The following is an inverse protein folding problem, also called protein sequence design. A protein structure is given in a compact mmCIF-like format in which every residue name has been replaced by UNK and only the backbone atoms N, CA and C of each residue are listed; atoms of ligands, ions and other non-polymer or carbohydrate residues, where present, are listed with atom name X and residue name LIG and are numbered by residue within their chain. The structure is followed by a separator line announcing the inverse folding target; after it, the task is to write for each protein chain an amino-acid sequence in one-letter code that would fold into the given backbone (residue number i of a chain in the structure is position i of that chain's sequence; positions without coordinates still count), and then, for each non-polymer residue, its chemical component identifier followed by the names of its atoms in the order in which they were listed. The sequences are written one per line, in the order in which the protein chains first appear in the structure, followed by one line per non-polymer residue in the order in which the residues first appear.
data_IF_172509792249
#
_entry.id   IF_172509792249
#
_cell.length_a   1.000
_cell.length_b   1.000
_cell.length_c   1.000
_cell.angle_alpha   90.00
_cell.angle_beta   90.00
_cell.angle_gamma   90.00
#
_symmetry.space_group_name_H-M   'P 1'
#
loop_
_entity.id
_entity.type
_entity.pdbx_description
1 polymer ?
#
# COMPACT_ATOMS: atom_id res chain seq x y z
N UNK A 1 10.18 -31.62 -12.37
CA UNK A 1 11.51 -31.57 -11.64
C UNK A 1 11.93 -29.70 -11.66
N UNK A 2 10.95 -28.78 -10.18
CA UNK A 2 11.42 -27.59 -10.46
C UNK A 2 11.05 -27.32 -8.74
N UNK A 3 12.50 -26.85 -7.97
CA UNK A 3 12.34 -27.03 -6.89
C UNK A 3 11.78 -25.26 -6.66
N UNK A 4 10.14 -25.28 -6.47
CA UNK A 4 9.63 -24.60 -5.64
C UNK A 4 10.49 -23.91 -4.54
N UNK A 5 10.96 -23.21 -4.31
CA UNK A 5 12.05 -22.77 -3.32
C UNK A 5 10.81 -22.66 -2.20
N UNK A 6 11.37 -23.08 -0.84
CA UNK A 6 10.63 -23.48 0.10
C UNK A 6 10.16 -22.06 0.54
N UNK A 7 9.18 -22.46 1.31
CA UNK A 7 8.18 -21.36 1.98
C UNK A 7 9.11 -20.77 3.02
N UNK A 8 9.74 -21.64 3.63
CA UNK A 8 10.84 -21.22 4.63
C UNK A 8 11.79 -19.92 4.69
N UNK A 9 12.38 -20.25 2.78
CA UNK A 9 13.38 -19.71 2.48
C UNK A 9 12.63 -18.26 2.28
N UNK A 10 11.55 -18.17 1.40
CA UNK A 10 10.78 -17.20 0.86
C UNK A 10 9.73 -16.13 2.07
N UNK A 11 9.85 -16.83 3.33
CA UNK A 11 9.48 -16.13 4.29
C UNK A 11 10.54 -15.55 5.30
N UNK A 12 12.18 -16.24 5.01
CA UNK A 12 12.89 -15.62 5.88
C UNK A 12 13.74 -14.29 4.56
N UNK A 13 13.41 -14.11 3.44
CA UNK A 13 14.01 -13.18 2.68
C UNK A 13 13.27 -11.97 3.22
N UNK A 14 11.77 -12.50 3.18
CA UNK A 14 10.51 -11.61 3.52
C UNK A 14 11.15 -10.48 5.22
N UNK A 15 11.02 -11.49 5.76
CA UNK A 15 11.45 -11.03 7.33
C UNK A 15 12.79 -10.21 6.83
N UNK A 16 13.56 -10.59 6.69
CA UNK A 16 15.10 -9.73 6.46
C UNK A 16 14.73 -8.56 5.64
N UNK A 17 14.01 -8.26 4.53
CA UNK A 17 13.65 -6.90 4.43
C UNK A 17 12.71 -6.10 4.72
N UNK A 18 11.68 -6.87 5.55
CA UNK A 18 11.00 -5.93 6.81
C UNK A 18 12.05 -5.45 8.43
N UNK A 19 13.01 -6.47 8.86
CA UNK A 19 13.97 -5.81 9.05
C UNK A 19 14.81 -4.83 8.82
N UNK A 20 15.52 -4.69 7.67
CA UNK A 20 16.47 -3.63 7.37
C UNK A 20 15.58 -2.63 6.44
N UNK A 21 14.40 -2.58 6.72
CA UNK A 21 13.48 -1.53 5.81
C UNK A 21 14.00 -0.39 6.73
N UNK A 22 14.22 -0.16 7.46
CA UNK A 22 14.57 1.25 8.18
C UNK A 22 16.02 1.80 7.46
N UNK A 23 16.92 1.12 7.62
CA UNK A 23 17.97 0.98 6.90
C UNK A 23 18.04 1.74 5.64
N UNK A 24 17.52 1.06 4.86
CA UNK A 24 17.59 1.19 3.17
C UNK A 24 16.84 2.82 2.85
N UNK A 25 15.82 3.03 3.99
CA UNK A 25 14.76 4.71 4.04
C UNK A 25 16.07 5.58 4.37
N UNK A 26 16.96 5.20 5.11
CA UNK A 26 17.61 6.04 5.75
C UNK A 26 19.11 6.13 4.62
N UNK A 27 19.51 5.21 3.77
CA UNK A 27 20.27 5.23 2.76
C UNK A 27 19.74 6.29 1.89
N UNK A 28 18.49 6.07 1.66
CA UNK A 28 17.77 6.95 0.36
C UNK A 28 17.62 8.48 0.60
N UNK A 29 17.40 8.68 1.74
CA UNK A 29 17.47 9.68 2.48
C UNK A 29 18.87 10.59 2.79
N UNK A 30 19.55 9.76 2.81
CA UNK A 30 21.08 10.60 3.12
C UNK A 30 21.74 11.06 1.83
N UNK A 31 21.83 9.82 0.76
CA UNK A 31 21.88 10.24 -0.90
C UNK A 31 21.32 11.39 -1.58
N UNK A 32 19.35 11.53 -1.30
CA UNK A 32 18.85 12.82 -1.41
C UNK A 32 19.47 13.87 -1.02
N UNK A 33 19.82 13.51 0.50
CA UNK A 33 20.19 15.00 1.26
C UNK A 33 21.93 15.30 0.45
N UNK A 34 22.71 14.34 -0.05
CA UNK A 34 23.83 14.53 -0.66
C UNK A 34 24.25 15.33 -1.97
N UNK A 35 23.11 14.20 -2.64
CA UNK A 35 23.33 14.56 -4.00
C UNK A 35 22.11 15.26 -4.59
N UNK A 36 20.81 15.48 -3.97
CA UNK A 36 19.55 15.51 -4.98
C UNK A 36 19.11 17.27 -3.88
N UNK A 37 20.06 17.80 -4.12
CA UNK A 37 19.99 19.57 -3.58
C UNK A 37 19.70 20.48 -4.65
N UNK A 38 18.42 21.13 -4.17
CA UNK A 38 17.96 21.49 -5.16
C UNK A 38 17.35 23.11 -4.35
N UNK A 39 16.89 24.37 -5.33
CA UNK A 39 16.26 25.37 -4.61
C UNK A 39 14.59 25.32 -4.33
N UNK A 40 13.86 24.55 -4.82
CA UNK A 40 12.56 23.67 -4.50
C UNK A 40 12.83 22.89 -5.58
N UNK A 41 11.39 22.33 -5.47
CA UNK A 41 10.99 21.21 -6.53
C UNK A 41 8.93 20.93 -6.20
N UNK A 42 8.52 20.81 -7.57
CA UNK A 42 7.28 20.59 -7.98
C UNK A 42 6.85 19.29 -7.47
N UNK A 43 5.79 19.27 -6.82
CA UNK A 43 5.15 18.10 -6.17
C UNK A 43 5.14 16.66 -7.30
N UNK A 44 4.90 17.27 -8.56
CA UNK A 44 4.84 16.18 -10.38
C UNK A 44 5.61 16.16 -10.83
N UNK A 45 6.91 16.25 -10.24
CA UNK A 45 8.17 16.36 -10.70
C UNK A 45 9.39 15.11 -11.14
N UNK A 46 8.31 13.58 -10.82
CA UNK A 46 8.91 12.62 -11.18
C UNK A 46 9.54 12.10 -9.96
N UNK A 47 9.47 12.82 -8.97
CA UNK A 47 10.45 12.44 -7.90
C UNK A 47 10.08 11.35 -6.97
N UNK A 48 8.66 10.98 -6.91
CA UNK A 48 7.96 9.66 -6.07
C UNK A 48 9.14 8.66 -6.99
N UNK A 49 8.57 8.47 -8.54
CA UNK A 49 9.03 7.15 -8.91
C UNK A 49 11.17 7.56 -8.81
N UNK A 50 11.29 8.32 -8.52
CA UNK A 50 12.76 8.67 -8.12
C UNK A 50 13.09 7.99 -7.28
N UNK A 51 12.29 8.19 -5.92
CA UNK A 51 12.56 7.63 -4.52
C UNK A 51 12.23 5.81 -4.39
N UNK A 52 10.88 5.16 -5.71
CA UNK A 52 11.38 4.16 -5.34
C UNK A 52 11.76 3.53 -5.74
N UNK A 53 12.61 3.66 -6.78
CA UNK A 53 13.78 3.69 -7.75
C UNK A 53 15.02 3.41 -6.86
N UNK A 54 15.35 4.40 -5.83
CA UNK A 54 16.81 4.63 -4.53
C UNK A 54 16.58 4.16 -3.83
N UNK A 55 15.21 3.20 -3.15
CA UNK A 55 14.63 2.80 -2.42
C UNK A 55 15.24 1.01 -3.14
N UNK A 56 14.99 1.20 -3.78
CA UNK A 56 15.05 -0.56 -4.24
C UNK A 56 16.43 -0.75 -4.85
N UNK A 57 17.43 0.33 -5.41
CA UNK A 57 18.53 0.56 -5.40
C UNK A 57 18.94 -0.45 -3.91
N UNK A 58 19.09 0.91 -2.96
CA UNK A 58 19.59 1.03 -1.49
C UNK A 58 18.98 0.22 -0.63
N UNK A 59 17.41 -0.91 -0.58
CA UNK A 59 17.67 -2.27 -0.11
C UNK A 59 19.02 -3.27 -0.67
N UNK A 60 19.20 -2.93 -2.26
CA UNK A 60 19.85 -4.27 -2.74
C UNK A 60 21.29 -3.81 -2.17
N UNK A 61 21.87 -2.63 -1.92
CA UNK A 61 23.23 -2.73 -1.41
C UNK A 61 23.17 -3.10 0.39
N UNK A 62 22.03 -2.94 0.98
CA UNK A 62 21.62 -3.39 2.13
C UNK A 62 21.93 -4.89 2.59
N UNK A 63 20.89 -5.37 1.38
CA UNK A 63 20.90 -7.33 1.54
C UNK A 63 22.24 -7.77 0.72
N UNK A 64 23.06 -6.99 0.19
CA UNK A 64 24.85 -7.90 -0.61
C UNK A 64 25.86 -7.65 1.09
N UNK A 65 25.37 -7.00 2.38
CA UNK A 65 25.97 -7.18 3.75
C UNK A 65 26.03 -8.29 4.29
N UNK A 66 24.39 -8.98 3.86
CA UNK A 66 23.37 -10.26 4.43
C UNK A 66 23.38 -11.11 3.55
N UNK A 67 24.81 -12.16 2.92
CA UNK A 67 24.85 -13.38 2.30
C UNK A 67 23.89 -14.41 2.33
N UNK A 68 23.69 -14.77 3.66
CA UNK A 68 23.05 -15.89 4.81
C UNK A 68 21.81 -15.90 4.09
N UNK A 69 21.25 -15.08 3.05
CA UNK A 69 19.53 -14.50 2.76
C UNK A 69 19.29 -15.22 1.32
N UNK A 70 20.84 -14.76 0.57
CA UNK A 70 20.92 -15.57 -0.78
C UNK A 70 20.16 -15.03 -2.01
N UNK A 71 19.93 -13.36 -1.61
CA UNK A 71 18.47 -12.89 -2.62
C UNK A 71 18.95 -11.59 -2.42
N UNK A 72 18.55 -11.12 -3.83
CA UNK A 72 18.74 -9.41 -4.38
C UNK A 72 17.76 -8.84 -4.86
N UNK A 73 17.64 -7.64 -4.59
CA UNK A 73 16.27 -6.96 -5.41
C UNK A 73 16.53 -6.66 -7.15
N UNK A 74 15.71 -7.17 -7.84
CA UNK A 74 15.79 -7.35 -9.23
C UNK A 74 14.77 -5.78 -9.95
N UNK A 75 15.51 -5.16 -11.12
CA UNK A 75 14.28 -4.61 -11.80
C UNK A 75 14.40 -4.94 -12.27
N UNK A 76 12.75 -4.98 -13.17
CA UNK A 76 12.71 -5.73 -14.21
C UNK A 76 12.73 -4.78 -15.78
N UNK A 77 13.12 -5.55 -16.76
CA UNK A 77 13.13 -4.20 -17.86
C UNK A 77 11.82 -4.66 -18.21
N UNK A 78 11.05 -5.08 -17.93
CA UNK A 78 9.63 -5.85 -19.17
C UNK A 78 8.62 -4.46 -18.08
N UNK A 79 7.39 -4.42 -18.73
CA UNK A 79 6.44 -4.07 -18.62
C UNK A 79 5.69 -4.69 -18.05
N UNK A 80 5.99 -4.96 -16.42
CA UNK A 80 5.07 -5.89 -15.39
C UNK A 80 4.99 -5.22 -14.51
N UNK A 81 3.36 -5.23 -13.50
CA UNK A 81 2.93 -4.53 -12.94
C UNK A 81 3.89 -4.47 -11.67
N UNK A 82 4.19 -5.32 -10.91
CA UNK A 82 5.03 -5.05 -10.18
C UNK A 82 6.64 -4.58 -10.56
N UNK A 83 7.14 -3.35 -8.99
CA UNK A 83 8.21 -2.43 -9.75
C UNK A 83 9.33 -2.89 -9.31
N UNK A 84 9.72 -4.07 -8.43
CA UNK A 84 10.53 -5.10 -8.21
C UNK A 84 10.02 -6.42 -8.49
N UNK A 85 11.34 -7.44 -7.98
CA UNK A 85 11.02 -8.84 -7.85
C UNK A 85 12.43 -8.69 -6.57
N UNK A 86 11.90 -9.51 -5.42
CA UNK A 86 13.12 -10.32 -4.83
C UNK A 86 13.13 -12.07 -5.57
N UNK A 87 14.64 -11.84 -6.19
CA UNK A 87 15.16 -13.06 -6.56
C UNK A 87 15.93 -13.71 -5.85
N UNK A 88 16.75 -15.19 -6.54
CA UNK A 88 17.71 -15.68 -5.64
C UNK A 88 18.80 -15.48 -6.15
N UNK A 89 19.77 -14.96 -5.44
CA UNK A 89 21.08 -14.32 -6.03
C UNK A 89 21.85 -14.94 -6.92
N UNK A 90 22.58 -14.63 -7.83
CA UNK A 90 22.86 -15.18 -9.14
C UNK A 90 22.66 -16.34 -9.60
N UNK A 91 21.06 -16.74 -9.41
CA UNK A 91 20.01 -17.54 -10.29
C UNK A 91 20.01 -16.95 -11.90
N UNK A 92 19.29 -17.65 -12.29
CA UNK A 92 19.15 -17.48 -13.91
C UNK A 92 17.24 -17.15 -13.57
N UNK A 93 17.19 -15.85 -14.12
CA UNK A 93 16.23 -15.31 -14.15
C UNK A 93 14.79 -15.62 -15.52
N UNK A 94 13.95 -16.27 -15.47
CA UNK A 94 13.07 -16.15 -16.85
C UNK A 94 11.95 -15.34 -16.58
N UNK A 95 11.64 -14.58 -16.86
CA UNK A 95 10.39 -13.50 -17.46
C UNK A 95 9.42 -14.63 -17.37
N UNK A 96 9.33 -15.79 -18.22
CA UNK A 96 7.97 -16.15 -18.54
C UNK A 96 7.75 -17.26 -17.47
N UNK A 97 8.62 -17.90 -16.65
CA UNK A 97 7.98 -18.90 -16.01
C UNK A 97 8.32 -18.26 -14.44
N UNK A 98 9.24 -17.02 -14.27
CA UNK A 98 9.00 -16.27 -12.62
C UNK A 98 10.37 -17.74 -12.34
N UNK A 99 10.90 -18.28 -13.14
CA UNK A 99 12.28 -19.10 -12.24
C UNK A 99 13.35 -17.80 -12.08
N UNK A 100 13.39 -18.46 -10.68
CA UNK A 100 14.60 -17.54 -9.85
C UNK A 100 13.85 -16.36 -8.67
N UNK A 101 12.02 -16.42 -9.14
CA UNK A 101 11.43 -15.35 -8.16
C UNK A 101 11.02 -15.79 -6.92
N UNK A 102 11.18 -15.06 -5.92
CA UNK A 102 11.12 -15.40 -4.51
C UNK A 102 9.48 -14.92 -4.33
N UNK A 103 9.63 -13.33 -4.39
CA UNK A 103 8.19 -13.14 -4.44
C UNK A 103 8.62 -11.37 -5.14
N UNK A 104 7.26 -10.70 -5.18
CA UNK A 104 6.93 -9.41 -6.06
C UNK A 104 6.77 -8.67 -5.14
N UNK A 105 7.47 -7.39 -5.21
CA UNK A 105 7.37 -5.98 -4.24
C UNK A 105 6.79 -5.29 -5.10
N UNK A 106 6.08 -4.49 -5.22
CA UNK A 106 4.98 -3.15 -5.50
C UNK A 106 5.46 -2.27 -4.95
N UNK A 107 5.73 -0.69 -5.19
CA UNK A 107 6.50 0.47 -4.28
C UNK A 107 5.49 1.24 -5.13
N UNK A 108 4.79 2.01 -4.31
CA UNK A 108 4.09 3.32 -4.47
C UNK A 108 4.90 4.27 -3.48
N UNK A 109 4.80 5.86 -3.99
CA UNK A 109 5.35 7.19 -3.17
C UNK A 109 3.98 8.31 -3.48
N UNK A 110 3.45 8.58 -2.10
CA UNK A 110 2.59 9.64 -1.83
C UNK A 110 4.02 10.94 -1.36
N UNK A 111 2.96 12.00 -1.71
CA UNK A 111 3.71 13.45 -1.46
C UNK A 111 3.00 14.07 -0.35
N UNK A 112 3.37 14.43 0.86
CA UNK A 112 2.39 14.68 2.11
C UNK A 112 1.76 15.91 1.39
N UNK A 113 2.35 17.33 0.70
CA UNK A 113 1.16 17.64 0.28
C UNK A 113 0.21 17.94 -0.71
N UNK A 114 0.08 16.95 -1.27
CA UNK A 114 -0.44 16.55 -2.66
C UNK A 114 -1.40 15.83 -2.35
N UNK A 115 -2.80 15.82 -3.03
CA UNK A 115 -3.86 14.68 -3.04
C UNK A 115 -3.10 13.70 -3.72
N UNK A 116 -4.25 12.45 -3.19
CA UNK A 116 -3.82 10.84 -3.94
C UNK A 116 -3.48 10.50 -5.04
N UNK A 117 -3.53 11.83 -5.93
CA UNK A 117 -3.37 12.13 -7.36
C UNK A 117 -2.66 10.75 -8.51
N UNK A 118 -1.49 10.00 -7.80
CA UNK A 118 -0.53 9.03 -8.26
C UNK A 118 -0.35 7.66 -7.49
N UNK A 119 -0.85 7.71 -6.44
CA UNK A 119 -0.66 6.31 -5.40
C UNK A 119 -1.65 5.74 -5.96
N UNK A 120 -1.86 4.62 -6.55
CA UNK A 120 -2.64 3.37 -7.07
C UNK A 120 -1.55 2.19 -6.49
N UNK A 121 -2.65 0.96 -5.83
CA UNK A 121 -1.94 -0.64 -5.82
C UNK A 121 -3.67 -1.25 -6.29
N UNK A 122 -4.01 -1.19 -7.25
CA UNK A 122 -4.59 -2.00 -8.24
C UNK A 122 -4.67 -3.46 -8.42
N UNK A 123 -3.61 -4.12 -8.17
CA UNK A 123 -3.28 -5.27 -8.27
C UNK A 123 -4.46 -6.01 -8.10
N UNK A 124 -4.93 -7.22 -8.96
CA UNK A 124 -6.08 -7.78 -8.71
C UNK A 124 -5.15 -9.08 -7.59
N UNK A 125 -6.52 -9.30 -6.94
CA UNK A 125 -6.01 -10.33 -5.74
C UNK A 125 -5.57 -11.82 -6.37
N UNK A 126 -5.77 -12.46 -7.43
CA UNK A 126 -5.70 -13.56 -8.15
C UNK A 126 -4.12 -13.47 -8.70
N UNK A 127 -3.46 -12.31 -9.18
CA UNK A 127 -2.49 -12.08 -9.46
C UNK A 127 -0.97 -11.94 -8.43
N UNK A 128 -2.02 -11.75 -7.08
CA UNK A 128 -0.45 -11.42 -5.66
C UNK A 128 -0.25 -13.01 -5.15
N UNK A 129 0.98 -12.83 -5.28
CA UNK A 129 1.81 -14.23 -4.30
C UNK A 129 1.37 -14.09 -2.71
N UNK A 130 1.50 -14.91 -2.27
CA UNK A 130 1.47 -15.26 -0.40
C UNK A 130 2.64 -14.31 -0.39
N UNK A 131 3.98 -14.08 -1.01
CA UNK A 131 4.82 -13.51 0.05
C UNK A 131 5.16 -12.06 -0.82
N UNK A 132 3.99 -11.29 -1.85
CA UNK A 132 4.21 -10.49 -2.02
C UNK A 132 4.54 -9.11 -1.48
N UNK A 133 5.16 -8.32 -1.78
CA UNK A 133 4.99 -6.94 -0.72
C UNK A 133 4.65 -5.77 -1.19
N UNK A 134 4.22 -4.94 -0.09
CA UNK A 134 3.61 -3.67 -0.80
C UNK A 134 4.46 -2.73 0.11
N UNK A 135 5.41 -1.93 -0.76
CA UNK A 135 6.18 -0.61 0.07
C UNK A 135 5.31 0.54 -0.17
N UNK A 136 5.14 1.38 0.42
CA UNK A 136 4.42 2.64 0.41
C UNK A 136 5.53 3.72 0.86
N UNK A 137 5.30 4.61 0.47
CA UNK A 137 6.51 5.38 0.99
C UNK A 137 5.74 7.38 1.03
N UNK A 138 6.04 7.91 2.03
CA UNK A 138 5.17 9.28 2.30
C UNK A 138 6.59 9.91 2.20
N UNK A 139 6.79 11.08 1.43
CA UNK A 139 7.61 11.99 1.39
C UNK A 139 7.25 13.70 1.26
N UNK A 140 8.24 14.21 1.41
CA UNK A 140 8.43 15.70 1.19
C UNK A 140 9.49 16.42 0.68
N UNK A 141 9.45 17.73 0.63
CA UNK A 141 10.66 18.26 0.44
C UNK A 141 11.21 19.36 1.53
N UNK A 142 12.36 18.73 2.07
CA UNK A 142 13.00 19.28 3.35
C UNK A 142 14.31 19.76 3.20
N UNK A 143 14.64 21.07 4.23
CA UNK A 143 15.31 21.58 4.09
C UNK A 143 16.20 22.27 5.65
N UNK A 144 17.53 22.03 5.41
CA UNK A 144 18.47 22.35 6.57
C UNK A 144 18.69 23.48 6.68
N UNK A 145 18.88 24.24 5.29
CA UNK A 145 19.10 25.82 5.53
C UNK A 145 17.96 27.09 5.46
N UNK A 146 17.08 26.59 4.77
CA UNK A 146 15.45 27.30 4.69
C UNK A 146 15.86 27.74 2.93
N UNK A 147 16.60 27.19 2.59
CA UNK A 147 17.56 27.73 1.20
C UNK A 147 17.36 26.90 0.27
N UNK A 148 17.53 25.61 0.32
CA UNK A 148 18.22 23.95 -0.18
C UNK A 148 17.18 23.18 0.20
N UNK A 149 16.69 22.40 -0.59
CA UNK A 149 15.97 21.31 -0.50
C UNK A 149 15.84 20.53 -0.98
N UNK A 150 16.07 19.06 -0.84
CA UNK A 150 15.28 17.38 -1.11
C UNK A 150 14.41 17.35 -0.49
N UNK A 151 14.17 15.73 -1.50
CA UNK A 151 13.42 15.22 -1.08
C UNK A 151 13.87 14.32 -0.56
N UNK A 152 12.62 14.01 0.89
CA UNK A 152 12.61 13.22 2.15
C UNK A 152 11.41 12.21 2.24
N UNK A 153 11.73 10.72 2.32
CA UNK A 153 10.83 10.04 2.55
C UNK A 153 10.70 10.58 4.78
N UNK A 154 9.33 10.18 4.92
CA UNK A 154 9.10 11.09 6.26
C UNK A 154 8.65 9.75 6.69
N UNK A 155 7.98 8.84 6.05
CA UNK A 155 7.20 7.79 6.63
C UNK A 155 7.29 6.78 5.91
N UNK A 156 6.88 5.48 5.78
CA UNK A 156 6.89 4.40 5.35
C UNK A 156 5.89 3.07 5.74
N UNK A 157 5.31 2.31 5.28
CA UNK A 157 4.80 0.95 5.24
C UNK A 157 5.71 -0.23 3.86
N UNK A 158 5.96 -1.36 4.85
CA UNK A 158 6.60 -2.34 4.22
C UNK A 158 5.51 -3.52 4.91
N UNK A 159 4.68 -4.26 4.10
CA UNK A 159 3.56 -5.51 4.35
C UNK A 159 3.14 -6.25 3.54
N UNK A 160 2.88 -7.05 3.17
CA UNK A 160 2.29 -8.43 2.30
C UNK A 160 1.04 -7.49 1.97
N UNK A 161 1.65 -7.85 0.32
CA UNK A 161 0.28 -6.71 -0.88
C UNK A 161 -0.82 -8.08 -0.58
N UNK A 162 -1.10 -9.13 -1.05
CA UNK A 162 -1.87 -9.86 -0.88
C UNK A 162 -3.21 -9.68 0.47
N UNK A 163 -2.71 -9.22 1.41
CA UNK A 163 -3.62 -8.91 2.69
C UNK A 163 -4.20 -7.45 2.38
N UNK A 164 -3.36 -6.91 1.74
CA UNK A 164 -3.75 -5.07 1.72
C UNK A 164 -4.79 -5.09 0.73
N UNK A 165 -4.48 -6.57 -0.39
CA UNK A 165 -5.76 -6.66 -1.65
C UNK A 165 -6.68 -6.80 -0.87
N UNK A 166 -6.90 -7.92 0.26
CA UNK A 166 -7.96 -8.06 0.50
C UNK A 166 -8.84 -7.63 1.59
N UNK A 167 -8.18 -6.51 2.02
CA UNK A 167 -8.60 -5.25 2.84
C UNK A 167 -9.79 -4.62 1.88
N UNK A 168 -8.80 -3.98 0.33
CA UNK A 168 -9.56 -3.62 -0.33
C UNK A 168 -10.28 -4.17 -0.98
N UNK A 169 -10.71 -5.17 -1.27
CA UNK A 169 -11.59 -5.79 -2.08
C UNK A 169 -12.94 -6.09 -1.20
N UNK A 170 -12.80 -6.32 0.12
CA UNK A 170 -13.68 -6.40 1.20
C UNK A 170 -14.85 -5.18 1.22
N UNK A 171 -14.13 -4.20 0.82
CA UNK A 171 -14.48 -2.53 1.49
C UNK A 171 -15.36 -2.44 -0.50
N UNK A 172 -14.31 -2.77 -1.24
CA UNK A 172 -14.92 -2.77 -2.61
C UNK A 172 -16.28 -3.57 -2.68
N UNK A 173 -16.30 -4.74 -2.38
CA UNK A 173 -17.60 -5.52 -1.83
C UNK A 173 -18.52 -4.63 -1.22
N UNK A 174 -18.11 -4.44 -0.36
CA UNK A 174 -19.39 -3.74 1.07
C UNK A 174 -19.97 -2.18 0.46
N UNK A 175 -19.36 -1.62 -0.24
CA UNK A 175 -19.85 -0.41 -1.38
C UNK A 175 -20.63 -0.57 -2.52
N UNK A 176 -21.07 -1.98 -2.49
CA UNK A 176 -22.12 -2.78 -3.95
C UNK A 176 -21.06 -2.91 -4.84
N UNK A 177 -20.03 -2.66 -5.06
CA UNK A 177 -18.82 -3.17 -5.85
C UNK A 177 -18.83 -4.56 -6.43
N UNK A 178 -18.67 -5.47 -7.37
CA UNK A 178 -18.46 -7.00 -7.52
C UNK A 178 -16.59 -6.78 -8.47
N UNK A 179 -16.35 -7.92 -9.02
CA UNK A 179 -15.25 -8.45 -9.20
C UNK A 179 -16.01 -9.74 -10.85
N UNK A 180 -15.51 -9.45 -11.67
CA UNK A 180 -15.71 -9.68 -13.16
C UNK A 180 -15.79 -11.25 -12.82
N UNK A 181 -16.85 -12.44 -12.49
CA UNK A 181 -16.70 -13.73 -13.17
C UNK A 181 -15.81 -13.93 -14.42
N UNK A 182 -14.71 -15.03 -14.74
CA UNK A 182 -14.13 -15.03 -15.90
C UNK A 182 -14.96 -16.09 -16.85
N UNK A 183 -15.85 -16.76 -16.11
CA UNK A 183 -16.94 -17.56 -16.72
C UNK A 183 -18.55 -17.18 -17.11
N UNK A 184 -18.63 -16.06 -16.34
CA UNK A 184 -19.95 -15.00 -16.81
C UNK A 184 -19.15 -13.48 -17.24
N UNK A 185 -18.58 -13.51 -18.36
CA UNK A 185 -17.57 -12.00 -18.70
C UNK A 185 -18.57 -11.37 -19.40
N UNK A 186 -19.08 -10.05 -18.75
CA UNK A 186 -20.16 -9.10 -19.52
C UNK A 186 -20.19 -9.00 -21.07
N UNK A 187 -18.25 -9.03 -21.19
CA UNK A 187 -18.27 -9.05 -23.06
C UNK A 187 -18.30 -10.61 -23.41
N UNK A 188 -18.84 -11.95 -23.16
CA UNK A 188 -19.49 -12.74 -23.75
C UNK A 188 -17.75 -13.89 -24.48
N UNK A 189 -16.49 -13.23 -23.79
CA UNK A 189 -15.47 -13.99 -23.96
C UNK A 189 -15.29 -15.45 -24.19
N UNK A 190 -15.13 -15.65 -25.01
CA UNK A 190 -14.84 -16.96 -25.75
C UNK A 190 -14.37 -17.81 -24.83
N UNK A 191 -12.86 -17.32 -24.24
CA UNK A 191 -11.76 -17.83 -22.88
C UNK A 191 -12.67 -18.19 -21.64
N UNK A 192 -12.50 -19.37 -20.88
CA UNK A 192 -12.90 -19.48 -19.65
C UNK A 192 -11.63 -20.02 -19.00
N UNK A 193 -11.57 -19.51 -17.48
CA UNK A 193 -11.95 -18.15 -17.09
C UNK A 193 -11.03 -17.05 -18.41
N UNK A 194 -12.03 -15.87 -18.34
CA UNK A 194 -11.76 -14.90 -19.52
C UNK A 194 -10.51 -14.29 -18.80
N UNK A 195 -9.72 -13.08 -19.56
CA UNK A 195 -8.38 -12.20 -19.75
C UNK A 195 -9.57 -11.28 -17.89
N UNK A 196 -10.72 -11.08 -18.63
CA UNK A 196 -11.38 -10.15 -17.78
C UNK A 196 -11.61 -10.64 -16.10
N UNK A 197 -11.50 -11.39 -15.53
CA UNK A 197 -11.45 -12.87 -14.63
C UNK A 197 -10.70 -11.62 -13.25
N UNK A 198 -11.58 -11.57 -12.11
CA UNK A 198 -10.95 -10.60 -11.17
C UNK A 198 -10.92 -9.28 -11.01
N UNK A 199 -11.37 -8.30 -12.47
CA UNK A 199 -11.34 -6.97 -13.11
C UNK A 199 -12.77 -6.73 -12.17
N UNK A 200 -12.58 -5.41 -11.45
CA UNK A 200 -13.39 -4.63 -10.84
C UNK A 200 -14.55 -3.83 -11.40
N UNK A 201 -15.62 -4.30 -10.73
CA UNK A 201 -17.14 -3.45 -11.54
C UNK A 201 -17.26 -2.44 -10.23
N UNK A 202 -17.76 -1.08 -10.10
CA UNK A 202 -18.48 -0.17 -9.25
C UNK A 202 -19.86 -0.61 -9.27
N UNK A 203 -21.02 -0.41 -7.73
CA UNK A 203 -22.42 -0.65 -7.90
C UNK A 203 -22.80 -0.40 -8.94
N UNK A 204 -23.00 0.44 -10.05
CA UNK A 204 -23.34 0.36 -11.33
C UNK A 204 -23.02 -0.15 -12.39
N UNK A 205 -22.47 -1.62 -11.72
CA UNK A 205 -21.90 -2.27 -12.97
C UNK A 205 -20.39 -1.62 -14.15
N UNK A 206 -19.72 -0.58 -13.62
CA UNK A 206 -18.90 -0.18 -14.38
C UNK A 206 -17.69 -0.35 -14.14
N UNK A 207 -16.78 -0.88 -15.17
CA UNK A 207 -15.46 -1.10 -14.78
C UNK A 207 -14.82 0.82 -14.26
N UNK A 208 -14.24 -0.10 -13.05
CA UNK A 208 -13.25 1.01 -12.36
C UNK A 208 -11.61 0.83 -12.88
N UNK A 209 -11.47 -0.06 -13.50
CA UNK A 209 -9.76 -0.41 -14.62
C UNK A 209 -9.94 -0.13 -15.85
N UNK A 210 -8.98 0.25 -16.45
CA UNK A 210 -9.01 0.17 -18.08
C UNK A 210 -9.02 -1.58 -18.90
N UNK A 211 -8.21 -2.24 -18.32
CA UNK A 211 -8.33 -3.87 -18.87
C UNK A 211 -9.59 -4.37 -18.48
N UNK A 212 -10.49 -3.73 -17.71
CA UNK A 212 -12.16 -4.14 -17.54
C UNK A 212 -12.71 -4.40 -19.01
N UNK A 213 -13.82 -5.28 -18.70
CA UNK A 213 -14.86 -5.47 -19.99
C UNK A 213 -15.30 -4.00 -20.63
N UNK A 214 -15.10 -4.05 -22.07
CA UNK A 214 -15.28 -2.96 -22.85
C UNK A 214 -17.35 -2.45 -22.57
N UNK A 215 -18.09 -3.30 -22.84
CA UNK A 215 -19.57 -2.96 -22.28
C UNK A 215 -19.65 -2.31 -21.16
N UNK A 216 -18.89 -2.44 -19.77
CA UNK A 216 -19.14 -1.96 -18.72
C UNK A 216 -18.59 -0.52 -18.33
N UNK A 217 -17.80 0.13 -20.16
CA UNK A 217 -16.87 1.17 -20.07
C UNK A 217 -17.98 2.38 -19.28
N UNK A 218 -17.50 3.56 -18.56
CA UNK A 218 -18.47 4.67 -18.11
C UNK A 218 -18.62 5.35 -19.61
N UNK A 219 -19.53 6.12 -19.83
CA UNK A 219 -19.95 7.25 -20.67
C UNK A 219 -19.07 8.29 -20.78
N UNK A 220 -18.19 8.83 -21.73
CA UNK A 220 -17.40 10.31 -21.00
C UNK A 220 -15.87 9.71 -20.71
N UNK A 221 -15.66 8.84 -19.84
CA UNK A 221 -14.68 8.37 -19.11
C UNK A 221 -13.19 7.54 -20.49
N UNK A 222 -12.18 8.00 -20.51
CA UNK A 222 -10.80 8.11 -21.08
C UNK A 222 -9.91 7.50 -19.97
N UNK A 223 -10.57 7.89 -18.65
CA UNK A 223 -9.58 7.58 -17.16
C UNK A 223 -10.38 6.78 -16.27
N UNK A 224 -10.07 5.40 -16.76
CA UNK A 224 -10.77 4.10 -15.51
C UNK A 224 -9.66 3.86 -14.49
N UNK A 225 -9.57 4.54 -13.44
CA UNK A 225 -8.48 4.37 -12.44
C UNK A 225 -9.36 4.71 -11.06
N UNK A 226 -10.42 4.49 -10.78
CA UNK A 226 -11.41 4.60 -9.51
C UNK A 226 -10.81 3.46 -8.35
N UNK A 227 -10.17 2.35 -9.09
CA UNK A 227 -9.66 1.07 -8.06
C UNK A 227 -8.48 1.48 -7.64
N UNK A 228 -8.28 0.89 -6.12
CA UNK A 228 -6.65 0.96 -5.79
C UNK A 228 -5.92 2.34 -5.06
N UNK A 229 -6.52 3.22 -5.39
CA UNK A 229 -6.16 4.71 -4.47
C UNK A 229 -6.00 3.98 -2.52
N UNK A 230 -4.52 4.53 -2.88
CA UNK A 230 -4.16 4.30 -1.09
C UNK A 230 -4.81 4.58 -0.06
N UNK A 231 -5.29 5.79 -0.48
CA UNK A 231 -5.84 6.54 0.85
C UNK A 231 -7.15 6.24 0.42
N UNK A 232 -7.87 6.51 -0.11
CA UNK A 232 -9.17 6.22 -1.04
C UNK A 232 -10.16 5.03 -0.84
N UNK A 233 -9.24 3.74 -0.87
CA UNK A 233 -9.81 2.57 -0.72
C UNK A 233 -10.16 1.99 0.82
N UNK A 234 -9.81 2.56 1.63
CA UNK A 234 -9.73 2.86 2.93
C UNK A 234 -11.05 3.56 3.25
N UNK A 235 -11.84 4.83 3.03
CA UNK A 235 -13.16 5.04 2.84
C UNK A 235 -14.68 4.52 3.06
N UNK A 236 -14.72 4.54 3.87
CA UNK A 236 -16.07 4.35 4.53
C UNK A 236 -17.11 5.13 4.39
N UNK A 237 -18.65 4.67 3.97
CA UNK A 237 -19.44 5.85 3.59
C UNK A 237 -20.96 5.22 4.34
N UNK A 238 -20.89 3.99 4.91
CA UNK A 238 -21.67 3.28 5.46
C UNK A 238 -21.75 2.82 6.49
N UNK A 239 -22.72 2.50 7.37
CA UNK A 239 -21.96 1.45 8.73
C UNK A 239 -21.73 -0.02 8.17
N UNK A 240 -22.14 -0.65 7.41
CA UNK A 240 -21.70 -1.69 7.07
C UNK A 240 -20.07 -1.97 6.07
N UNK A 241 -19.85 -0.80 6.02
CA UNK A 241 -18.28 -0.58 5.54
C UNK A 241 -17.62 -0.26 6.76
N UNK A 242 -18.22 0.60 7.52
CA UNK A 242 -17.29 0.81 8.74
C UNK A 242 -17.05 -0.88 9.88
N UNK A 243 -18.10 -1.50 9.33
CA UNK A 243 -18.10 -3.26 10.17
C UNK A 243 -16.65 -3.67 9.57
N UNK A 244 -16.91 -3.66 7.89
CA UNK A 244 -15.93 -4.30 7.52
C UNK A 244 -14.34 -4.08 7.71
N UNK A 245 -14.68 -2.80 7.92
CA UNK A 245 -12.88 -1.49 8.25
C UNK A 245 -12.64 -2.42 9.12
N UNK A 246 -13.46 -2.22 10.79
CA UNK A 246 -13.21 -2.19 11.63
C UNK A 246 -12.44 -3.92 11.91
N UNK A 247 -13.37 -5.29 11.30
CA UNK A 247 -13.33 -6.23 11.85
C UNK A 247 -12.02 -7.31 11.23
N UNK A 248 -11.73 -6.15 9.62
CA UNK A 248 -10.64 -6.83 9.21
C UNK A 248 -9.52 -6.33 9.52
N UNK A 249 -9.04 -4.51 10.64
CA UNK A 249 -8.49 -4.24 10.98
C UNK A 249 -7.89 -4.93 12.20
N UNK A 250 -9.14 -5.59 12.95
CA UNK A 250 -9.30 -6.29 14.29
C UNK A 250 -8.10 -7.21 13.97
N UNK A 251 -8.39 -8.49 12.99
CA UNK A 251 -8.22 -9.79 12.60
C UNK A 251 -7.23 -10.05 12.13
N UNK A 252 -6.81 -8.77 11.21
CA UNK A 252 -5.62 -9.25 10.36
C UNK A 252 -4.08 -8.01 10.49
N UNK A 253 -2.78 -8.36 10.77
CA UNK A 253 -1.84 -7.60 11.29
C UNK A 253 -1.84 -6.20 10.30
N UNK A 254 -1.18 -6.87 9.32
CA UNK A 254 -0.75 -6.15 7.98
C UNK A 254 -1.52 -5.12 7.84
N UNK A 255 -3.34 -5.72 7.33
CA UNK A 255 -4.19 -4.63 7.31
C UNK A 255 -4.22 -3.51 8.41
N UNK A 256 -4.14 -4.04 10.21
CA UNK A 256 -3.95 -2.70 10.87
C UNK A 256 -2.67 -2.05 10.92
N UNK A 257 -1.62 -2.47 10.52
CA UNK A 257 -0.26 -1.82 10.41
C UNK A 257 -0.81 -0.63 9.05
N UNK A 258 -1.65 -1.19 7.69
CA UNK A 258 -1.15 -0.43 6.80
C UNK A 258 -2.33 0.88 7.55
N UNK A 259 -3.51 0.72 7.69
CA UNK A 259 -4.56 1.56 8.23
C UNK A 259 -3.75 2.55 8.96
N UNK A 260 -3.02 2.08 10.18
CA UNK A 260 -2.36 3.12 11.05
C UNK A 260 -1.30 3.70 10.36
N UNK A 261 -0.87 3.09 9.48
CA UNK A 261 -0.12 3.97 8.90
C UNK A 261 -0.65 5.03 8.12
N UNK A 262 -1.59 5.23 6.96
CA UNK A 262 -2.60 5.76 6.82
C UNK A 262 -2.70 7.13 7.50
N UNK A 263 -3.58 6.65 8.44
CA UNK A 263 -4.19 7.40 9.28
C UNK A 263 -3.44 8.68 10.37
N UNK A 264 -1.59 7.73 10.64
CA UNK A 264 -0.73 8.51 11.41
C UNK A 264 -0.25 9.75 10.17
N UNK A 265 -0.47 9.30 8.71
CA UNK A 265 -0.44 10.48 7.73
C UNK A 265 -1.21 11.08 7.33
N UNK A 266 -2.11 11.06 7.00
CA UNK A 266 -3.27 11.49 6.89
C UNK A 266 -4.63 11.65 7.75
N UNK A 267 -4.55 12.50 8.87
CA UNK A 267 -4.79 12.22 10.61
C UNK A 267 -7.00 12.08 10.45
N UNK A 268 -6.92 13.06 8.87
CA UNK A 268 -8.34 13.40 8.51
C UNK A 268 -9.51 12.18 8.35
N UNK A 269 -8.64 11.64 7.42
CA UNK A 269 -8.89 10.06 6.94
C UNK A 269 -9.92 8.96 8.32
N UNK A 270 -9.45 8.99 9.25
CA UNK A 270 -10.01 8.23 10.16
C UNK A 270 -11.07 8.86 11.33
N UNK A 271 -11.32 10.14 11.07
CA UNK A 271 -12.21 10.97 11.79
C UNK A 271 -13.51 9.77 11.60
N UNK A 272 -14.05 9.66 10.19
CA UNK A 272 -15.46 9.25 10.00
C UNK A 272 -15.23 7.48 10.16
N UNK A 273 -14.20 7.31 10.24
CA UNK A 273 -14.10 5.69 10.72
C UNK A 273 -14.97 5.08 12.10
N UNK A 274 -14.80 6.07 12.64
CA UNK A 274 -15.14 5.47 14.23
C UNK A 274 -16.47 6.57 14.84
N UNK A 275 -17.83 6.01 15.19
CA UNK A 275 -18.69 6.89 15.81
C UNK A 275 -17.96 8.03 17.00
N UNK A 276 -18.79 8.85 17.53
CA UNK A 276 -18.78 9.76 18.63
C UNK A 276 -18.29 8.77 19.74
N UNK A 277 -19.35 7.63 20.54
CA UNK A 277 -18.92 7.22 21.27
C UNK A 277 -17.97 6.27 21.57
N UNK A 278 -17.97 5.74 20.04
CA UNK A 278 -15.98 4.97 19.88
C UNK A 278 -15.27 5.54 20.23
N UNK A 279 -14.69 7.05 19.98
CA UNK A 279 -13.79 7.65 20.38
C UNK A 279 -13.65 8.48 22.15
N UNK A 280 -15.12 8.29 22.39
CA UNK A 280 -15.41 8.79 23.52
C UNK A 280 -14.73 7.45 24.78
N UNK A 281 -15.38 6.45 24.38
CA UNK A 281 -14.79 5.01 25.17
C UNK A 281 -13.03 4.62 25.05
N UNK A 282 -12.75 4.80 23.42
CA UNK A 282 -11.41 5.05 23.59
C UNK A 282 -10.73 6.22 24.78
N UNK A 283 -11.08 6.70 24.72
CA UNK A 283 -10.47 8.24 25.71
C UNK A 283 -10.77 7.55 26.81
N UNK A 284 -11.94 7.09 27.65
CA UNK A 284 -12.05 5.99 28.52
C UNK A 284 -10.96 4.78 28.66
N UNK A 285 -10.45 4.41 27.95
CA UNK A 285 -9.43 3.59 28.02
C UNK A 285 -7.93 3.71 28.03
N UNK A 286 -8.14 5.31 27.54
CA UNK A 286 -6.58 5.21 27.37
C UNK A 286 -6.38 6.61 28.50
N UNK A 287 -7.11 6.69 29.20
CA UNK A 287 -7.62 7.20 31.03
C UNK A 287 -7.40 8.58 30.51
N UNK A 288 -7.48 9.29 29.39
CA UNK A 288 -8.20 10.19 29.28
C UNK A 288 -9.80 11.05 29.35
N UNK A 289 -10.02 12.10 30.19
CA UNK A 289 -10.90 12.68 30.12
C UNK A 289 -12.09 13.24 29.13
N UNK A 290 -13.40 12.44 29.34
CA UNK A 290 -13.97 12.47 27.78
C UNK A 290 -14.80 13.41 27.56
N UNK A 291 -14.76 14.51 26.66
CA UNK A 291 -15.58 14.68 26.16
C UNK A 291 -16.67 14.49 25.49
N UNK A 292 -18.03 15.48 25.44
CA UNK A 292 -19.79 15.28 24.53
C UNK A 292 -18.96 15.42 23.13
N UNK A 293 -17.69 16.16 22.86
CA UNK A 293 -18.22 16.77 21.05
C UNK A 293 -16.63 15.72 20.94
N UNK A 294 -17.35 14.99 19.89
CA UNK A 294 -16.26 14.03 19.31
C UNK A 294 -14.94 14.53 18.93
N UNK A 295 -14.60 16.13 18.12
CA UNK A 295 -13.27 16.30 17.64
C UNK A 295 -12.66 16.57 19.16
N UNK A 296 -13.25 17.14 20.34
CA UNK A 296 -12.49 17.34 21.30
C UNK A 296 -11.97 15.84 22.02
N UNK A 297 -12.13 14.95 21.90
CA UNK A 297 -11.72 13.28 22.06
C UNK A 297 -10.60 13.14 20.96
N UNK A 298 -11.32 13.19 20.05
CA UNK A 298 -10.09 13.30 19.02
C UNK A 298 -8.92 14.16 18.93
N UNK A 299 -9.14 15.26 19.20
CA UNK A 299 -7.87 16.29 19.82
C UNK A 299 -7.38 15.44 20.63
N UNK A 300 -7.69 15.40 21.75
CA UNK A 300 -7.16 15.24 23.34
C UNK A 300 -5.88 13.87 23.19
N UNK A 301 -6.85 12.56 22.03
CA UNK A 301 -6.58 11.19 22.64
C UNK A 301 -5.23 11.35 21.86
N UNK A 302 -4.81 12.46 20.29
CA UNK A 302 -3.71 13.17 19.33
C UNK A 302 -2.65 13.94 19.86
N UNK A 303 -3.24 14.69 20.77
CA UNK A 303 -2.17 15.28 21.73
C UNK A 303 -1.66 14.67 22.88
N UNK A 304 -2.34 13.51 23.57
CA UNK A 304 -1.90 12.75 24.33
C UNK A 304 -0.82 11.57 23.96
N UNK A 305 -1.07 10.96 22.56
CA UNK A 305 -0.61 9.90 22.21
C UNK A 305 -0.11 10.58 20.63
N UNK A 306 1.23 11.10 20.86
CA UNK A 306 1.85 11.56 19.36
C UNK A 306 2.21 10.19 18.62
N UNK A 307 2.03 10.07 16.99
CA UNK A 307 2.94 9.30 16.52
C UNK A 307 1.32 8.23 16.51
N UNK A 308 0.77 8.15 16.71
CA UNK A 308 -1.01 7.13 16.59
C UNK A 308 -0.60 6.07 17.76
N UNK A 309 0.03 6.07 18.68
CA UNK A 309 0.41 4.97 19.58
C UNK A 309 -0.68 3.76 19.95
N UNK A 310 -2.27 5.22 19.66
CA UNK A 310 -3.41 4.36 20.60
C UNK A 310 -4.29 3.59 19.58
N UNK A 311 -3.61 3.26 18.32
CA UNK A 311 -4.04 2.29 17.24
C UNK A 311 -4.29 1.49 17.69
N UNK A 312 -3.72 0.49 18.84
CA UNK A 312 -3.72 -0.99 19.33
C UNK A 312 -5.11 -0.87 20.08
N UNK A 313 -5.75 -0.14 20.71
CA UNK A 313 -6.50 -0.21 22.08
C UNK A 313 -7.79 0.12 20.71
N UNK A 314 -7.33 1.07 19.64
CA UNK A 314 -8.64 0.83 18.75
C UNK A 314 -8.84 -0.23 17.83
N UNK A 315 -7.85 -1.05 17.90
CA UNK A 315 -8.29 -2.58 17.15
C UNK A 315 -8.73 -3.36 18.18
N UNK A 316 -8.46 -3.31 19.33
CA UNK A 316 -8.72 -4.24 20.19
C UNK A 316 -10.06 -3.71 20.71
N UNK A 317 -10.50 -2.90 20.29
CA UNK A 317 -12.36 -2.66 20.20
C UNK A 317 -13.33 -3.37 19.73
N UNK A 318 -12.51 -4.08 18.60
CA UNK A 318 -13.20 -5.09 17.73
C UNK A 318 -12.61 -6.37 17.69
#
# INVERSE_FOLDING_TARGET
MTLKYDSIYRKNAVNKIKEIKAEAISATNLFCREKIVTRGGRVGSGMGTLLEALWGFNMNQILLKYPEFNCEIAWFPDNEYNDFACIEKDSIWDPKTQRGELFRIEIKSMNRLADESKGHFDQIQQNLGEFDLLVVLIWSWRSDDGIRFSPYIDDFYIGNALEIAELRDKLHISRGGSFVDGFNCPDNCSDKPCKHHGEPLNANNKRERLSGPISTKPSGSSHASNFGGLVRMLKTSNDVMREVFRTTRSQNLAAHEYISFIHRNFPYEEVNQYTAEEWKELARILEIKPSNKKEDNIYNIRKSFPNHSYAKELRELY
#
